data_IF_304630075901
#
_entry.id   IF_304630075901
#
_cell.length_a   1.000
_cell.length_b   1.000
_cell.length_c   1.000
_cell.angle_alpha   90.00
_cell.angle_beta   90.00
_cell.angle_gamma   90.00
#
_symmetry.space_group_name_H-M   'P 1'
#
loop_
_entity.id
_entity.type
_entity.pdbx_description
1 polymer ?
#
# COMPACT_ATOMS: atom_id res chain seq x y z
N UNK A 1 -20.88 19.10 -14.93
CA UNK A 1 -19.86 19.32 -14.05
C UNK A 1 -20.05 19.31 -12.77
N UNK A 2 -20.38 18.61 -11.92
CA UNK A 2 -20.88 18.61 -10.15
C UNK A 2 -19.58 19.37 -9.75
N UNK A 3 -20.24 20.29 -8.74
CA UNK A 3 -18.95 21.41 -7.72
C UNK A 3 -18.53 20.14 -6.71
N UNK A 4 -17.26 20.51 -6.16
CA UNK A 4 -17.11 19.97 -4.98
C UNK A 4 -18.29 20.10 -3.88
N UNK A 5 -18.77 21.07 -3.86
CA UNK A 5 -19.61 20.42 -2.81
C UNK A 5 -21.24 19.60 -2.80
N UNK A 6 -21.82 19.47 -4.17
CA UNK A 6 -22.64 18.53 -4.61
C UNK A 6 -22.28 17.23 -4.69
N UNK A 7 -20.68 16.97 -4.45
CA UNK A 7 -19.76 15.97 -4.74
C UNK A 7 -20.10 15.24 -3.47
N UNK A 8 -19.59 16.23 -2.56
CA UNK A 8 -19.39 16.29 -1.20
C UNK A 8 -20.66 15.73 -0.08
N UNK A 9 -22.40 15.83 -0.88
CA UNK A 9 -23.46 15.85 -0.67
C UNK A 9 -24.20 14.86 -0.92
N UNK A 10 -23.52 14.37 -2.10
CA UNK A 10 -23.58 12.78 -2.78
C UNK A 10 -23.45 12.05 -2.03
N UNK A 11 -22.07 12.02 -1.64
CA UNK A 11 -20.82 11.17 -0.91
C UNK A 11 -21.60 10.67 0.19
N UNK A 12 -21.95 12.13 1.38
CA UNK A 12 -22.55 12.10 2.53
C UNK A 12 -23.94 10.55 1.90
N UNK A 13 -24.39 11.21 1.56
CA UNK A 13 -25.97 10.45 0.97
C UNK A 13 -25.72 9.39 0.68
N UNK A 14 -24.75 8.90 -0.15
CA UNK A 14 -24.26 7.36 -0.57
C UNK A 14 -23.74 6.84 0.03
N UNK A 15 -22.97 7.08 1.57
CA UNK A 15 -22.27 6.28 1.99
C UNK A 15 -23.07 6.81 3.50
N UNK A 16 -24.14 7.39 3.89
CA UNK A 16 -24.91 7.41 4.60
C UNK A 16 -24.14 7.92 6.26
N UNK A 17 -23.44 8.71 6.09
CA UNK A 17 -22.33 9.43 7.31
C UNK A 17 -23.25 10.47 7.56
N UNK A 18 -23.06 10.31 9.19
CA UNK A 18 -24.30 11.15 9.96
C UNK A 18 -22.91 12.64 10.40
N UNK A 19 -23.61 13.55 9.29
CA UNK A 19 -23.32 14.89 9.49
C UNK A 19 -23.98 15.59 10.65
N UNK A 20 -24.59 15.29 11.76
CA UNK A 20 -25.06 15.74 12.75
C UNK A 20 -23.92 15.05 14.17
N UNK A 21 -23.53 14.33 14.42
CA UNK A 21 -22.71 13.74 15.08
C UNK A 21 -21.23 14.08 14.69
N UNK A 22 -20.83 13.90 13.46
CA UNK A 22 -19.57 14.07 12.79
C UNK A 22 -18.90 15.46 12.32
N UNK A 23 -18.13 16.17 12.83
CA UNK A 23 -18.01 17.19 12.04
C UNK A 23 -17.58 16.96 10.27
N UNK A 24 -17.47 17.61 9.55
CA UNK A 24 -16.96 18.40 8.09
C UNK A 24 -16.01 16.92 8.18
N UNK A 25 -14.55 17.61 8.72
CA UNK A 25 -13.34 16.84 8.54
C UNK A 25 -13.74 15.20 9.03
N UNK A 26 -13.91 14.97 10.08
CA UNK A 26 -14.57 13.47 10.06
C UNK A 26 -15.19 13.12 9.27
N UNK A 27 -16.64 13.85 8.86
CA UNK A 27 -17.57 13.10 7.96
C UNK A 27 -16.49 12.83 6.83
N UNK A 28 -15.39 13.65 6.17
CA UNK A 28 -14.83 13.37 5.35
C UNK A 28 -13.93 12.31 4.98
N UNK A 29 -12.86 12.02 6.75
CA UNK A 29 -12.52 10.89 6.61
C UNK A 29 -13.51 9.49 6.83
N UNK A 30 -14.31 9.07 7.35
CA UNK A 30 -15.48 8.45 7.15
C UNK A 30 -15.84 8.17 5.76
N UNK A 31 -16.25 9.23 4.69
CA UNK A 31 -16.50 9.06 3.22
C UNK A 31 -15.15 8.09 2.81
N UNK A 32 -13.97 8.54 2.93
CA UNK A 32 -12.72 7.93 2.82
C UNK A 32 -12.13 6.57 2.78
N UNK A 33 -12.60 6.25 3.82
CA UNK A 33 -12.62 4.69 3.92
C UNK A 33 -13.69 3.92 3.65
N UNK A 34 -15.45 4.08 3.77
CA UNK A 34 -16.06 3.87 2.81
C UNK A 34 -16.43 3.76 1.45
N UNK A 35 -15.56 5.00 1.00
CA UNK A 35 -15.64 4.57 -0.52
C UNK A 35 -14.06 3.73 -1.14
N UNK A 36 -13.04 3.50 -0.13
CA UNK A 36 -12.13 2.78 -0.67
C UNK A 36 -12.52 1.04 -0.34
N UNK A 37 -13.60 1.14 0.81
CA UNK A 37 -14.30 -0.34 0.73
C UNK A 37 -14.86 -0.66 -0.40
N UNK A 38 -15.81 0.79 -1.19
CA UNK A 38 -16.61 1.00 -2.14
C UNK A 38 -15.64 -0.09 -3.17
N UNK A 39 -14.87 0.43 -3.62
CA UNK A 39 -13.98 0.15 -4.61
C UNK A 39 -13.75 -1.39 -4.76
N UNK A 40 -13.65 -1.90 -3.50
CA UNK A 40 -12.95 -3.49 -3.52
C UNK A 40 -14.79 -3.88 -3.31
N UNK A 41 -15.90 -3.78 -3.58
CA UNK A 41 -16.95 -4.56 -2.66
C UNK A 41 -17.35 -5.41 -3.85
N UNK A 42 -16.66 -6.15 -4.45
CA UNK A 42 -17.23 -7.20 -5.62
C UNK A 42 -15.90 -8.40 -4.63
N UNK A 43 -14.99 -7.67 -4.23
CA UNK A 43 -14.15 -9.11 -2.96
C UNK A 43 -14.12 -8.97 -1.65
N UNK A 44 -15.46 -9.22 -1.27
CA UNK A 44 -16.01 -8.98 0.31
C UNK A 44 -14.71 -9.62 1.54
N UNK A 45 -14.32 -10.50 1.17
CA UNK A 45 -13.25 -11.12 1.80
C UNK A 45 -11.71 -10.92 1.93
N UNK A 46 -11.46 -9.86 0.52
CA UNK A 46 -10.14 -8.89 0.59
C UNK A 46 -10.35 -7.56 1.72
N UNK A 47 -9.25 -7.80 2.60
CA UNK A 47 -9.83 -6.43 3.70
C UNK A 47 -8.99 -5.51 2.91
N UNK A 48 -9.65 -3.97 2.48
CA UNK A 48 -9.18 -2.86 2.40
C UNK A 48 -8.33 -2.12 3.45
N UNK A 49 -6.73 -1.44 3.12
CA UNK A 49 -6.05 -0.96 3.84
C UNK A 49 -6.20 0.36 4.08
N UNK A 50 -6.09 0.51 5.06
CA UNK A 50 -7.02 2.11 5.59
C UNK A 50 -5.86 2.84 6.06
N UNK A 51 -4.77 1.96 6.64
CA UNK A 51 -3.25 2.81 7.22
C UNK A 51 -2.44 1.99 6.99
N UNK A 52 -1.16 2.37 6.95
CA UNK A 52 0.20 2.29 6.97
C UNK A 52 0.95 2.70 7.58
N UNK A 53 1.77 1.80 7.84
CA UNK A 53 3.57 2.65 9.00
C UNK A 53 2.48 3.15 10.51
N UNK A 54 1.77 2.56 10.97
CA UNK A 54 1.15 2.98 12.30
C UNK A 54 2.33 2.91 13.40
N UNK A 55 2.30 3.75 14.17
CA UNK A 55 3.04 3.48 15.11
C UNK A 55 2.54 2.11 16.05
N UNK A 56 3.56 1.60 16.79
CA UNK A 56 3.41 0.96 17.94
C UNK A 56 2.07 1.06 19.11
N UNK A 57 2.16 2.20 19.54
CA UNK A 57 0.83 2.42 20.13
C UNK A 57 -0.20 2.66 19.94
N UNK A 58 -0.60 3.24 18.59
CA UNK A 58 -1.66 2.93 17.56
C UNK A 58 -2.23 1.64 17.33
N UNK A 59 -1.04 0.65 17.54
CA UNK A 59 -1.35 -0.87 16.97
C UNK A 59 -1.77 -1.46 18.56
N UNK A 60 -1.50 -1.04 19.53
CA UNK A 60 -1.35 -1.47 21.04
C UNK A 60 -3.16 -0.87 20.97
N UNK A 61 -3.46 0.09 20.88
CA UNK A 61 -4.75 0.76 21.06
C UNK A 61 -5.82 0.01 20.02
N UNK A 62 -5.69 -0.53 18.98
CA UNK A 62 -6.42 -1.16 18.02
C UNK A 62 -6.29 -2.51 18.82
N UNK A 63 -5.43 -3.37 19.39
CA UNK A 63 -5.52 -4.64 19.46
C UNK A 63 -6.49 -4.73 21.10
N UNK A 64 -6.48 -3.34 21.77
CA UNK A 64 -7.54 -3.21 23.33
C UNK A 64 -8.57 -2.97 22.97
N UNK A 65 -9.05 -2.63 21.71
CA UNK A 65 -10.14 -2.67 21.01
C UNK A 65 -10.85 -3.43 20.34
N UNK A 66 -10.04 -4.37 19.93
CA UNK A 66 -10.62 -5.34 19.01
C UNK A 66 -11.88 -5.84 19.01
N UNK A 67 -12.48 -5.73 20.06
CA UNK A 67 -14.53 -6.41 20.56
C UNK A 67 -14.85 -5.01 19.82
N UNK A 68 -15.17 -4.10 19.95
CA UNK A 68 -15.28 -2.52 19.34
C UNK A 68 -15.18 -2.71 17.95
N UNK A 69 -14.16 -3.39 17.73
CA UNK A 69 -13.79 -2.76 16.26
C UNK A 69 -13.76 -4.31 15.24
N UNK A 70 -14.95 -4.20 15.48
CA UNK A 70 -15.46 -6.11 14.79
C UNK A 70 -15.06 -5.61 13.13
N UNK A 71 -14.24 -6.41 12.17
CA UNK A 71 -13.49 -6.29 11.43
C UNK A 71 -12.72 -5.74 11.02
N UNK A 72 -11.59 -4.94 11.77
CA UNK A 72 -10.49 -4.24 11.76
C UNK A 72 -9.63 -5.25 11.84
N UNK A 73 -8.18 -5.36 11.33
CA UNK A 73 -7.51 -6.66 11.52
C UNK A 73 -6.06 -5.51 11.49
N UNK A 74 -4.83 -5.45 12.30
CA UNK A 74 -3.67 -5.47 11.68
C UNK A 74 -2.58 -6.07 11.38
N UNK A 75 -2.07 -6.05 10.18
CA UNK A 75 -1.13 -7.20 9.48
C UNK A 75 0.27 -6.26 9.55
N UNK A 76 0.88 -7.02 9.47
CA UNK A 76 2.82 -6.90 9.58
C UNK A 76 2.78 -7.04 8.35
N UNK A 77 3.36 -6.13 7.19
CA UNK A 77 4.18 -6.15 6.32
C UNK A 77 5.32 -5.43 5.78
N UNK A 78 6.00 -5.64 4.48
CA UNK A 78 7.64 -4.90 4.47
C UNK A 78 6.84 -3.74 3.45
N UNK A 79 8.09 -2.80 3.75
CA UNK A 79 8.21 -1.67 2.89
C UNK A 79 9.35 -1.35 2.42
N UNK A 80 9.29 -0.80 1.76
CA UNK A 80 10.34 -0.75 0.83
C UNK A 80 11.09 0.56 1.42
N UNK A 81 12.69 0.67 1.75
CA UNK A 81 13.02 1.68 2.57
C UNK A 81 14.38 2.21 1.44
N UNK A 82 14.96 3.86 1.54
CA UNK A 82 15.61 3.79 0.70
C UNK A 82 16.60 4.87 1.20
N UNK A 83 17.85 4.56 1.55
CA UNK A 83 18.84 5.57 2.26
C UNK A 83 18.87 7.12 1.31
N UNK A 84 18.90 7.84 1.95
CA UNK A 84 19.38 9.14 1.39
C UNK A 84 18.45 9.29 -0.42
N UNK A 85 16.71 9.44 -0.16
CA UNK A 85 16.36 9.35 -1.54
C UNK A 85 16.04 10.14 -2.66
N UNK A 86 16.78 11.66 -1.49
CA UNK A 86 16.83 12.93 -2.69
C UNK A 86 18.20 12.83 -3.04
N UNK A 87 19.30 12.52 -2.94
CA UNK A 87 20.21 12.44 -3.57
C UNK A 87 20.49 11.63 -5.13
N UNK A 88 19.42 10.13 -4.70
CA UNK A 88 19.79 8.84 -5.58
C UNK A 88 18.13 8.54 -6.47
N UNK A 89 17.40 9.36 -5.90
CA UNK A 89 15.71 8.95 -6.64
C UNK A 89 16.18 8.70 -8.33
N UNK A 90 17.30 9.25 -8.80
CA UNK A 90 17.70 9.60 -10.28
C UNK A 90 18.19 7.92 -10.49
N UNK A 91 18.87 7.02 -9.74
CA UNK A 91 19.48 5.79 -9.66
C UNK A 91 18.63 4.77 -9.22
N UNK A 92 18.01 4.74 -7.83
CA UNK A 92 16.78 4.03 -7.68
C UNK A 92 15.75 3.86 -8.49
N UNK A 93 15.49 5.15 -9.23
CA UNK A 93 13.68 4.98 -9.35
C UNK A 93 12.65 5.04 -8.28
N UNK A 94 11.50 4.43 -9.09
CA UNK A 94 10.60 4.07 -8.06
C UNK A 94 9.60 2.90 -8.40
N UNK A 95 8.46 2.50 -7.67
CA UNK A 95 7.97 1.70 -7.72
C UNK A 95 6.29 2.51 -8.21
N UNK A 96 5.53 1.16 -8.62
CA UNK A 96 4.43 1.59 -9.40
C UNK A 96 3.09 0.46 -9.69
N UNK A 97 2.24 0.68 -9.54
CA UNK A 97 1.69 -0.64 -9.87
C UNK A 97 1.46 -0.92 -11.30
N UNK A 98 1.73 -2.65 -11.22
CA UNK A 98 1.94 -3.56 -12.96
C UNK A 98 1.21 -2.65 -13.49
N UNK A 99 1.63 -2.91 -15.40
CA UNK A 99 0.91 -2.73 -16.75
C UNK A 99 0.50 -4.14 -17.09
N UNK A 100 0.16 -4.21 -17.93
CA UNK A 100 -0.77 -5.63 -18.38
C UNK A 100 1.05 -6.00 -19.17
N UNK A 101 1.86 -5.02 -20.00
CA UNK A 101 2.77 -5.89 -20.22
C UNK A 101 3.92 -6.32 -19.09
N UNK A 102 4.07 -5.61 -18.55
CA UNK A 102 5.29 -6.22 -17.13
C UNK A 102 4.83 -7.36 -16.44
N UNK A 103 3.41 -7.29 -16.30
CA UNK A 103 2.56 -8.32 -16.08
C UNK A 103 3.32 -9.86 -16.73
N UNK A 104 2.62 -9.88 -18.20
CA UNK A 104 3.20 -10.99 -18.62
C UNK A 104 4.77 -10.89 -18.81
N UNK A 105 5.54 -10.45 -18.57
CA UNK A 105 6.86 -10.19 -18.46
C UNK A 105 7.44 -11.03 -17.64
N UNK A 106 6.93 -10.42 -16.08
CA UNK A 106 7.45 -10.67 -14.98
C UNK A 106 7.06 -12.20 -14.72
N UNK A 107 5.33 -12.50 -14.85
CA UNK A 107 4.58 -13.50 -14.65
C UNK A 107 4.99 -14.86 -15.25
N UNK A 108 5.59 -14.33 -16.38
CA UNK A 108 6.65 -15.62 -17.31
C UNK A 108 7.88 -15.99 -16.64
N UNK A 109 8.31 -15.51 -15.94
CA UNK A 109 9.71 -15.25 -14.97
C UNK A 109 9.30 -16.06 -13.26
N UNK A 110 8.26 -15.60 -12.91
CA UNK A 110 7.84 -16.04 -11.23
C UNK A 110 6.53 -15.92 -11.83
N UNK A 111 5.62 -17.19 -11.69
CA UNK A 111 4.14 -17.10 -11.53
C UNK A 111 3.13 -16.40 -10.08
N UNK A 112 4.04 -15.86 -9.48
CA UNK A 112 3.70 -15.15 -7.97
C UNK A 112 2.84 -13.99 -8.20
N UNK A 113 3.33 -13.47 -9.62
CA UNK A 113 2.96 -11.98 -9.52
C UNK A 113 1.41 -11.69 -9.96
N UNK A 114 0.89 -10.87 -9.87
CA UNK A 114 -0.73 -10.71 -10.18
C UNK A 114 -0.78 -8.86 -10.72
N UNK A 115 -2.21 -9.17 -11.21
CA UNK A 115 -2.32 -7.47 -11.91
C UNK A 115 -2.45 -6.77 -10.93
N UNK A 116 -2.26 -6.55 -9.83
CA UNK A 116 -2.53 -5.55 -8.40
C UNK A 116 -1.23 -4.82 -7.79
N UNK A 117 -0.21 -5.82 -8.56
CA UNK A 117 1.25 -5.52 -7.49
C UNK A 117 1.83 -4.35 -7.48
N UNK A 118 2.14 -4.23 -7.19
CA UNK A 118 3.24 -2.69 -6.98
C UNK A 118 4.43 -3.09 -7.52
N UNK A 119 5.72 -3.07 -8.46
CA UNK A 119 6.92 -2.94 -9.05
C UNK A 119 7.73 -2.17 -9.40
N UNK A 120 8.66 -2.35 -9.43
CA UNK A 120 9.71 -1.54 -10.13
C UNK A 120 9.60 -0.94 -11.47
N UNK A 121 9.35 0.71 -11.55
CA UNK A 121 8.96 1.17 -13.03
C UNK A 121 10.09 1.97 -13.59
N UNK A 122 11.75 1.81 -13.36
CA UNK A 122 12.62 2.33 -13.61
C UNK A 122 13.69 2.38 -12.53
N UNK A 123 15.20 2.45 -12.84
CA UNK A 123 16.89 2.51 -12.16
C UNK A 123 16.79 0.80 -11.82
N UNK A 124 17.33 1.48 -10.22
CA UNK A 124 17.44 -0.14 -9.43
C UNK A 124 16.35 -0.83 -9.40
N UNK A 125 15.29 -0.06 -9.10
CA UNK A 125 13.89 -0.88 -8.71
C UNK A 125 13.64 -1.64 -10.04
N UNK A 126 13.64 -1.22 -10.88
CA UNK A 126 13.17 -1.84 -12.07
C UNK A 126 13.90 -3.40 -12.26
N UNK A 127 15.23 -2.97 -12.48
CA UNK A 127 16.20 -3.38 -12.85
C UNK A 127 16.15 -5.45 -11.80
N UNK A 128 16.21 -4.94 -10.37
CA UNK A 128 16.29 -5.53 -9.48
C UNK A 128 15.25 -6.18 -8.94
N UNK A 129 14.02 -6.01 -9.43
CA UNK A 129 12.80 -6.12 -9.13
C UNK A 129 12.23 -7.88 -8.63
N UNK A 130 13.06 -8.59 -9.18
CA UNK A 130 12.97 -10.30 -8.66
C UNK A 130 13.50 -10.82 -7.33
N UNK A 131 14.66 -9.51 -7.10
CA UNK A 131 15.50 -9.61 -5.85
C UNK A 131 14.88 -9.16 -4.53
N UNK A 132 14.43 -7.81 -5.18
CA UNK A 132 13.71 -6.85 -3.94
C UNK A 132 12.39 -7.16 -4.24
N UNK A 133 11.30 -7.97 -4.42
CA UNK A 133 9.77 -8.10 -4.34
C UNK A 133 9.57 -9.22 -3.12
N UNK A 134 10.61 -9.95 -2.72
CA UNK A 134 10.04 -10.70 -2.00
C UNK A 134 9.05 -11.70 -2.37
N UNK A 135 8.39 -12.46 -1.14
CA UNK A 135 7.48 -13.83 -1.28
C UNK A 135 6.59 -12.96 -0.47
N UNK A 136 5.21 -13.38 -1.03
CA UNK A 136 3.74 -13.11 -0.90
C UNK A 136 3.30 -14.11 0.29
N UNK A 137 2.88 -13.57 1.59
CA UNK A 137 1.58 -14.44 2.17
C UNK A 137 0.89 -15.17 1.17
N UNK A 138 -0.19 -16.21 2.36
CA UNK A 138 -1.07 -16.81 1.49
C UNK A 138 -1.76 -17.39 2.41
N UNK A 139 -2.91 -17.10 2.39
CA UNK A 139 -4.18 -17.70 3.02
C UNK A 139 -5.50 -18.30 2.48
N UNK A 140 -5.19 -19.73 2.81
CA UNK A 140 -6.64 -20.42 2.62
C UNK A 140 -7.82 -20.38 3.61
N UNK A 141 -8.77 -19.41 3.33
CA UNK A 141 -10.18 -19.02 3.78
C UNK A 141 -11.40 -19.84 3.57
N UNK A 142 -12.17 -20.16 4.47
CA UNK A 142 -13.13 -21.11 3.99
C UNK A 142 -14.28 -19.71 4.24
N UNK A 143 -14.97 -19.27 3.25
CA UNK A 143 -16.06 -18.67 4.03
C UNK A 143 -17.59 -19.09 3.46
N UNK A 144 -18.40 -17.96 4.50
CA UNK A 144 -20.32 -18.54 4.37
C UNK A 144 -20.60 -17.99 2.56
N UNK A 145 -21.95 -17.96 2.17
CA UNK A 145 -22.67 -17.30 1.30
C UNK A 145 -22.89 -16.26 1.38
N UNK A 146 -22.41 -15.17 2.68
CA UNK A 146 -22.33 -13.99 3.42
C UNK A 146 -20.38 -13.17 3.09
N UNK A 147 -19.77 -14.34 2.81
CA UNK A 147 -18.16 -13.40 3.13
C UNK A 147 -17.79 -13.72 4.23
N UNK A 148 -18.27 -13.89 5.43
CA UNK A 148 -17.91 -14.28 6.43
C UNK A 148 -16.89 -15.30 6.21
N UNK A 149 -15.49 -15.49 6.72
CA UNK A 149 -14.78 -16.36 7.38
C UNK A 149 -14.93 -17.06 8.33
N UNK A 150 -15.19 -18.49 8.10
CA UNK A 150 -15.56 -19.38 8.95
C UNK A 150 -14.25 -20.20 9.42
N UNK A 151 -13.10 -20.99 8.85
CA UNK A 151 -12.26 -21.27 8.95
C UNK A 151 -10.70 -21.00 8.10
N UNK A 152 -9.58 -20.62 8.41
CA UNK A 152 -8.72 -21.03 7.85
C UNK A 152 -7.96 -22.28 7.64
N UNK A 153 -7.50 -22.86 6.58
CA UNK A 153 -7.19 -23.69 6.18
C UNK A 153 -5.33 -23.58 6.29
N UNK A 154 -4.80 -22.81 5.65
CA UNK A 154 -3.49 -23.18 5.34
C UNK A 154 -3.13 -21.43 5.51
N UNK A 155 -2.04 -21.24 6.03
CA UNK A 155 -1.02 -19.85 6.32
C UNK A 155 -0.05 -20.14 5.92
N UNK A 156 0.19 -18.91 5.09
CA UNK A 156 1.76 -18.51 4.85
C UNK A 156 2.50 -17.88 5.01
N UNK A 157 3.46 -16.86 6.21
CA UNK A 157 3.76 -15.69 5.72
C UNK A 157 4.58 -15.26 5.08
N UNK A 158 4.35 -13.74 4.60
CA UNK A 158 5.13 -13.48 3.46
C UNK A 158 6.86 -13.06 4.40
N UNK A 159 7.62 -12.93 3.12
CA UNK A 159 9.15 -12.76 3.43
C UNK A 159 9.40 -11.74 2.91
N UNK A 160 10.27 -10.66 3.51
CA UNK A 160 10.46 -9.68 2.75
C UNK A 160 11.55 -9.78 1.34
N UNK A 161 11.95 -9.07 0.34
CA UNK A 161 13.15 -9.06 -0.61
C UNK A 161 14.25 -9.05 0.29
N UNK A 162 15.43 -9.53 -0.92
CA UNK A 162 17.30 -8.54 -0.63
C UNK A 162 16.81 -7.42 -0.41
N UNK A 163 17.57 -7.29 0.24
CA UNK A 163 18.43 -5.84 0.19
C UNK A 163 19.55 -5.42 -1.17
N UNK A 164 19.66 -4.36 -1.68
CA UNK A 164 20.48 -4.08 -2.48
C UNK A 164 21.29 -3.02 -2.30
N UNK A 165 22.98 -3.65 -2.21
CA UNK A 165 23.78 -2.75 -1.86
C UNK A 165 24.40 -2.11 -3.14
N UNK A 166 24.46 -0.80 -3.10
CA UNK A 166 25.31 -0.06 -4.75
C UNK A 166 26.85 0.02 -4.20
N UNK A 167 27.50 -0.08 -4.92
CA UNK A 167 29.01 0.06 -5.47
C UNK A 167 29.16 1.90 -5.43
N UNK A 168 28.41 2.71 -5.33
CA UNK A 168 28.33 3.86 -4.83
C UNK A 168 28.94 4.67 -3.73
N UNK A 169 29.71 6.04 -3.61
CA UNK A 169 30.42 6.13 -2.84
C UNK A 169 28.83 7.53 -2.54
N UNK A 170 28.03 7.36 -1.03
CA UNK A 170 27.45 8.03 -0.93
C UNK A 170 27.75 9.65 -0.83
N UNK A 171 28.74 9.66 0.35
CA UNK A 171 29.32 10.62 0.83
C UNK A 171 30.06 11.87 -0.46
N UNK A 172 30.68 11.06 -1.54
CA UNK A 172 31.08 11.99 -2.90
C UNK A 172 29.69 12.22 -3.75
N UNK A 173 28.53 11.17 -4.39
CA UNK A 173 27.38 11.55 -4.10
C UNK A 173 26.85 12.57 -4.20
N UNK A 174 26.50 12.86 -2.34
CA UNK A 174 26.02 14.59 -2.07
C UNK A 174 26.53 15.18 -2.58
N UNK A 175 27.87 15.35 -1.78
CA UNK A 175 28.49 16.86 -2.48
C UNK A 175 28.24 17.02 -3.69
N UNK A 176 28.41 15.83 -4.78
CA UNK A 176 28.13 16.53 -5.76
C UNK A 176 26.90 16.67 -6.13
N UNK A 177 25.80 16.49 -5.58
CA UNK A 177 24.35 16.87 -5.80
C UNK A 177 24.59 18.18 -5.54
N UNK A 178 24.87 18.45 -4.26
CA UNK A 178 24.76 20.00 -3.55
C UNK A 178 25.37 20.78 -4.47
N UNK A 179 26.62 20.55 -4.92
CA UNK A 179 27.61 21.56 -6.00
C UNK A 179 27.07 21.99 -6.86
N UNK A 180 26.29 20.93 -7.72
CA UNK A 180 25.27 21.49 -8.91
C UNK A 180 24.44 21.75 -8.25
N UNK A 181 23.19 21.68 -7.38
CA UNK A 181 22.53 22.54 -7.03
C UNK A 181 22.96 24.37 -6.88
N UNK A 182 23.74 24.66 -5.83
CA UNK A 182 24.32 25.76 -6.17
C UNK A 182 24.84 26.20 -7.12
N UNK A 183 24.97 25.49 -8.15
CA UNK A 183 25.96 26.23 -9.32
C UNK A 183 24.49 26.67 -10.46
N UNK A 184 23.78 25.95 -9.84
CA UNK A 184 22.09 26.18 -10.55
C UNK A 184 20.85 27.55 -9.99
N UNK A 185 21.17 27.98 -9.05
CA UNK A 185 20.86 28.75 -8.26
C UNK A 185 21.52 30.15 -8.82
#
# INVERSE_FOLDING_TARGET
TATPEQMYEYLVNKFAVDTETYDRYRAYQIMVVRYAMYLTSFQKYIPTNIAEDVSDETVAIIREHASDLQGVEVKEDTKRVYDYPEYFSHILGYTGKISDSEYDDLSAQDDSYSKSDIVGKAGIEQVMELQLQGKKGAETVYVNNLGKVLQVKDYKDSSAGNNVYLSIDATLQMAVYDLLEQGLA
#
